data_IF_743522689376
#
_entry.id   IF_743522689376
#
_cell.length_a   1.000
_cell.length_b   1.000
_cell.length_c   1.000
_cell.angle_alpha   90.00
_cell.angle_beta   90.00
_cell.angle_gamma   90.00
#
_symmetry.space_group_name_H-M   'P 1'
#
loop_
_entity.id
_entity.type
_entity.pdbx_description
1 polymer ?
#
# COMPACT_ATOMS: atom_id res chain seq x y z
N UNK A 1 -28.51 -1.86 -25.55
CA UNK A 1 -27.86 -0.68 -24.73
C UNK A 1 -26.96 -1.25 -23.63
N UNK A 2 -25.51 -0.84 -23.90
CA UNK A 2 -24.71 -1.27 -22.83
C UNK A 2 -24.50 -0.82 -21.59
N UNK A 3 -24.73 -1.09 -20.32
CA UNK A 3 -24.75 -0.16 -19.22
C UNK A 3 -23.35 -0.36 -18.37
N UNK A 4 -23.03 1.45 -18.47
CA UNK A 4 -21.93 1.81 -17.28
C UNK A 4 -21.92 1.22 -16.13
N UNK A 5 -20.81 0.72 -15.51
CA UNK A 5 -20.48 0.05 -14.25
C UNK A 5 -21.10 0.66 -13.44
N UNK A 6 -20.59 2.07 -13.39
CA UNK A 6 -21.25 3.21 -12.34
C UNK A 6 -22.62 3.32 -12.48
N UNK A 7 -23.22 3.49 -13.41
CA UNK A 7 -24.90 3.12 -13.28
C UNK A 7 -25.12 1.96 -12.44
N UNK A 8 -24.79 0.91 -12.70
CA UNK A 8 -25.27 -0.61 -11.82
C UNK A 8 -25.00 -0.05 -10.54
N UNK A 9 -23.60 0.35 -10.09
CA UNK A 9 -23.56 0.42 -8.47
C UNK A 9 -24.58 1.70 -8.02
N UNK A 10 -25.10 2.18 -8.99
CA UNK A 10 -25.81 3.13 -8.46
C UNK A 10 -27.36 2.56 -8.49
N UNK A 11 -27.33 1.51 -9.27
CA UNK A 11 -28.88 0.85 -9.33
C UNK A 11 -28.87 -0.33 -7.94
N UNK A 12 -27.29 -0.94 -7.36
CA UNK A 12 -27.56 -1.65 -6.75
C UNK A 12 -27.43 -0.87 -5.32
N UNK A 13 -27.51 0.42 -4.56
CA UNK A 13 -27.05 1.29 -3.60
C UNK A 13 -28.87 1.71 -3.62
N UNK A 14 -29.77 1.47 -4.47
CA UNK A 14 -31.24 1.77 -4.20
C UNK A 14 -31.78 0.50 -3.69
N UNK A 15 -31.05 -0.59 -3.88
CA UNK A 15 -31.46 -2.15 -2.76
C UNK A 15 -31.00 -2.29 -1.72
N UNK A 16 -29.65 -1.07 -1.06
CA UNK A 16 -29.41 -1.54 0.02
C UNK A 16 -29.76 -0.61 0.96
N UNK A 17 -29.30 -0.66 2.37
CA UNK A 17 -29.95 -0.23 3.60
C UNK A 17 -28.99 -0.01 4.99
N UNK A 18 -28.86 1.47 5.51
CA UNK A 18 -27.95 0.60 7.05
C UNK A 18 -26.73 1.22 6.37
N UNK A 19 -25.54 0.64 6.95
CA UNK A 19 -24.23 1.01 7.24
C UNK A 19 -23.80 0.63 5.76
N UNK A 20 -24.25 -0.84 5.28
CA UNK A 20 -23.74 -1.10 3.87
C UNK A 20 -23.98 -0.28 2.56
N UNK A 21 -24.67 0.89 2.69
CA UNK A 21 -24.93 1.67 2.09
C UNK A 21 -23.78 2.57 2.11
N UNK A 22 -23.41 2.90 2.99
CA UNK A 22 -22.15 3.91 2.79
C UNK A 22 -21.10 3.15 2.49
N UNK A 23 -21.23 1.78 2.75
CA UNK A 23 -19.37 1.24 2.17
C UNK A 23 -19.79 0.70 0.26
N UNK A 24 -21.32 1.19 0.02
CA UNK A 24 -21.40 1.75 -1.60
C UNK A 24 -21.57 2.64 -2.57
N UNK A 25 -21.69 3.38 -1.65
CA UNK A 25 -21.72 4.54 -2.15
C UNK A 25 -19.75 5.37 -1.90
N UNK A 26 -19.26 5.12 -1.52
CA UNK A 26 -17.41 4.87 -1.39
C UNK A 26 -17.07 3.98 -2.08
N UNK A 27 -16.99 3.34 -2.73
CA UNK A 27 -17.36 2.55 -3.76
C UNK A 27 -17.74 2.94 -5.02
N UNK A 28 -18.59 3.81 -4.89
CA UNK A 28 -19.15 4.36 -6.68
C UNK A 28 -18.10 5.91 -6.63
N UNK A 29 -17.70 6.37 -5.32
CA UNK A 29 -17.41 7.93 -5.67
C UNK A 29 -15.56 6.61 -6.09
N UNK A 30 -15.15 6.31 -5.80
CA UNK A 30 -13.77 5.48 -6.22
C UNK A 30 -14.13 4.96 -8.06
N UNK A 31 -15.58 4.41 -8.00
CA UNK A 31 -15.54 4.07 -9.27
C UNK A 31 -15.57 4.69 -10.70
N UNK A 32 -16.36 6.12 -10.03
CA UNK A 32 -16.71 7.54 -10.76
C UNK A 32 -15.44 8.32 -11.44
N UNK A 33 -14.63 7.75 -10.49
CA UNK A 33 -13.06 8.50 -10.54
C UNK A 33 -12.45 8.04 -11.60
N UNK A 34 -12.26 6.41 -11.34
CA UNK A 34 -11.32 5.29 -12.20
C UNK A 34 -12.19 4.68 -13.21
N UNK A 35 -13.03 4.82 -13.35
CA UNK A 35 -13.80 3.75 -14.13
C UNK A 35 -15.41 4.01 -14.89
N UNK A 36 -15.03 5.70 -14.48
CA UNK A 36 -16.36 6.78 -15.26
C UNK A 36 -17.04 5.57 -16.13
N UNK A 37 -16.36 5.53 -17.60
CA UNK A 37 -17.48 5.22 -18.92
C UNK A 37 -16.90 3.69 -18.64
N UNK A 38 -16.35 2.98 -17.91
CA UNK A 38 -16.39 1.18 -18.58
C UNK A 38 -17.69 0.74 -18.19
N UNK A 39 -17.94 -0.33 -19.64
CA UNK A 39 -18.76 -0.98 -19.88
C UNK A 39 -18.74 -2.15 -18.62
N UNK A 40 -20.49 -2.44 -18.06
CA UNK A 40 -20.68 -3.92 -17.12
C UNK A 40 -19.58 -5.06 -17.05
N UNK A 41 -19.95 -5.30 -18.71
CA UNK A 41 -19.16 -6.46 -18.99
C UNK A 41 -17.45 -6.36 -19.29
N UNK A 42 -17.28 -5.06 -18.42
CA UNK A 42 -15.71 -5.09 -18.93
C UNK A 42 -15.24 -5.55 -17.31
N UNK A 43 -16.09 -5.16 -16.23
CA UNK A 43 -15.74 -5.79 -14.94
C UNK A 43 -15.57 -6.58 -14.51
N UNK A 44 -14.37 -6.72 -13.82
CA UNK A 44 -13.06 -7.69 -13.18
C UNK A 44 -12.57 -7.19 -11.89
N UNK A 45 -12.27 -8.17 -11.37
CA UNK A 45 -11.74 -8.51 -10.09
C UNK A 45 -10.37 -7.02 -9.62
N UNK A 46 -9.70 -6.82 -11.10
CA UNK A 46 -8.91 -5.43 -10.66
C UNK A 46 -9.69 -4.04 -10.05
N UNK A 47 -11.09 -4.51 -10.86
CA UNK A 47 -12.21 -3.06 -10.40
C UNK A 47 -12.15 -3.10 -8.34
N UNK A 48 -12.10 -4.05 -8.11
CA UNK A 48 -12.80 -4.49 -6.84
C UNK A 48 -11.32 -4.71 -5.94
N UNK A 49 -10.19 -5.32 -6.58
CA UNK A 49 -8.61 -5.16 -5.27
C UNK A 49 -8.47 -4.20 -5.53
N UNK A 50 -8.28 -2.89 -6.86
CA UNK A 50 -7.68 -1.50 -6.30
C UNK A 50 -9.18 -0.64 -5.68
N UNK A 51 -10.17 -1.41 -5.19
CA UNK A 51 -10.69 -0.71 -4.11
C UNK A 51 -10.49 -0.96 -2.56
N UNK A 52 -10.69 -2.24 -1.89
CA UNK A 52 -10.41 -2.77 -1.07
C UNK A 52 -8.78 -2.96 -0.79
N UNK A 53 -7.51 -3.04 -1.97
CA UNK A 53 -6.36 -3.48 -1.32
C UNK A 53 -5.52 -1.98 -1.60
N UNK A 54 -6.28 -1.02 -2.30
CA UNK A 54 -5.48 0.44 -2.56
C UNK A 54 -6.26 1.49 -2.27
N UNK A 55 -7.45 1.61 -2.12
CA UNK A 55 -8.23 3.03 -1.79
C UNK A 55 -8.60 2.82 0.08
N UNK A 56 -9.40 1.39 0.04
CA UNK A 56 -9.87 1.39 1.44
C UNK A 56 -8.22 1.64 2.79
N UNK A 57 -7.33 1.37 2.61
CA UNK A 57 -6.28 1.55 3.54
C UNK A 57 -5.52 2.53 3.72
N UNK A 58 -5.99 3.88 2.77
CA UNK A 58 -5.53 5.06 2.60
C UNK A 58 -6.78 5.74 3.62
N UNK A 59 -8.14 5.42 3.52
CA UNK A 59 -9.28 5.75 3.79
C UNK A 59 -9.45 5.46 5.49
N UNK A 60 -9.18 4.19 5.81
CA UNK A 60 -9.36 3.49 7.36
C UNK A 60 -8.57 3.70 7.83
N UNK A 61 -7.88 4.74 8.62
CA UNK A 61 -6.75 5.05 9.38
C UNK A 61 -7.01 4.49 10.67
N UNK A 62 -8.11 4.00 11.54
CA UNK A 62 -8.56 3.46 12.49
C UNK A 62 -8.93 2.01 11.52
N UNK A 63 -8.43 1.04 12.20
CA UNK A 63 -9.25 0.09 12.41
C UNK A 63 -10.37 -0.44 12.91
N UNK A 64 -11.19 0.36 13.26
CA UNK A 64 -12.70 0.24 13.90
C UNK A 64 -13.12 -1.29 13.63
N UNK A 65 -13.15 -2.12 14.98
CA UNK A 65 -13.69 -3.83 14.59
C UNK A 65 -14.51 -3.59 13.51
N UNK A 66 -14.26 -4.31 12.96
CA UNK A 66 -15.94 -4.63 11.70
C UNK A 66 -16.24 -3.69 10.54
N UNK A 67 -14.99 -2.40 10.69
CA UNK A 67 -15.38 -1.68 9.20
C UNK A 67 -14.85 -2.26 7.87
N UNK A 68 -14.05 -2.92 7.85
CA UNK A 68 -13.39 -3.59 6.75
C UNK A 68 -13.95 -5.17 6.12
N UNK A 69 -14.81 -5.69 7.10
CA UNK A 69 -15.67 -6.42 7.22
C UNK A 69 -16.48 -6.24 6.68
N UNK A 70 -17.52 -4.75 6.66
CA UNK A 70 -18.38 -4.46 6.41
C UNK A 70 -18.20 -4.30 5.09
N UNK A 71 -17.32 -3.38 4.99
CA UNK A 71 -16.48 -3.05 3.00
C UNK A 71 -16.61 -4.75 2.15
N UNK A 72 -15.76 -5.35 2.69
CA UNK A 72 -16.08 -6.60 2.16
C UNK A 72 -17.02 -7.27 1.70
N UNK A 73 -18.30 -7.39 2.89
CA UNK A 73 -19.52 -8.13 2.88
C UNK A 73 -20.17 -7.30 1.79
N UNK A 74 -20.47 -5.59 1.90
CA UNK A 74 -21.49 -5.02 0.67
C UNK A 74 -20.07 -5.58 -0.99
N UNK A 75 -19.30 -5.80 -0.56
CA UNK A 75 -18.76 -5.65 -2.21
C UNK A 75 -19.02 -6.99 -2.77
N UNK A 76 -18.91 -8.28 -1.51
CA UNK A 76 -19.37 -9.68 -2.29
C UNK A 76 -20.64 -9.72 -2.71
N UNK A 77 -21.75 -8.95 -1.73
CA UNK A 77 -23.48 -8.97 -1.82
C UNK A 77 -23.31 -8.06 -3.42
N UNK A 78 -22.54 -7.03 -3.97
CA UNK A 78 -22.48 -6.27 -5.14
C UNK A 78 -21.77 -7.06 -6.07
N UNK A 79 -20.89 -8.39 -6.12
CA UNK A 79 -20.46 -9.31 -7.06
C UNK A 79 -21.41 -9.84 -7.15
N UNK A 80 -22.19 -10.84 -6.46
CA UNK A 80 -23.74 -11.69 -6.56
C UNK A 80 -24.50 -11.13 -7.13
N UNK A 81 -24.71 -9.82 -7.00
CA UNK A 81 -25.80 -8.90 -7.39
C UNK A 81 -25.42 -9.00 -9.32
N UNK A 82 -24.32 -8.34 -9.51
CA UNK A 82 -23.75 -8.16 -10.93
C UNK A 82 -23.61 -9.76 -11.65
N UNK A 83 -23.39 -10.77 -10.84
CA UNK A 83 -23.91 -12.35 -11.64
C UNK A 83 -24.85 -12.28 -11.94
N UNK A 84 -25.71 -12.07 -11.05
CA UNK A 84 -27.15 -12.64 -11.62
C UNK A 84 -27.88 -11.85 -12.11
N UNK A 85 -28.13 -10.57 -12.12
CA UNK A 85 -28.40 -9.46 -13.25
C UNK A 85 -27.82 -9.40 -14.77
N UNK A 86 -26.43 -9.63 -14.73
CA UNK A 86 -25.43 -8.99 -16.08
C UNK A 86 -24.11 -10.21 -16.12
N UNK A 87 -24.32 -11.44 -15.68
CA UNK A 87 -23.71 -12.27 -15.97
C UNK A 87 -22.37 -11.82 -16.01
N UNK A 88 -21.68 -11.14 -15.23
CA UNK A 88 -20.14 -10.39 -14.73
C UNK A 88 -19.73 -11.78 -13.93
N UNK A 89 -19.10 -12.20 -13.99
CA UNK A 89 -18.41 -13.20 -12.83
C UNK A 89 -17.29 -12.30 -12.26
N UNK A 90 -17.22 -11.74 -11.20
CA UNK A 90 -15.89 -11.66 -10.16
C UNK A 90 -15.79 -12.62 -9.11
N UNK A 91 -14.66 -12.65 -8.23
CA UNK A 91 -14.52 -13.08 -7.11
C UNK A 91 -15.09 -12.68 -5.98
N UNK A 92 -15.26 -13.53 -5.07
CA UNK A 92 -15.89 -13.32 -3.78
C UNK A 92 -14.36 -13.58 -3.20
N UNK A 93 -14.11 -12.07 -1.99
CA UNK A 93 -13.75 -12.11 -1.02
C UNK A 93 -13.73 -12.73 0.23
N UNK A 94 -12.93 -13.61 0.86
CA UNK A 94 -12.51 -14.48 1.77
C UNK A 94 -12.18 -13.81 2.88
N UNK A 95 -12.07 -14.33 4.19
CA UNK A 95 -11.00 -13.94 5.32
C UNK A 95 -10.10 -13.61 5.03
N UNK A 96 -9.28 -14.61 4.14
CA UNK A 96 -7.70 -14.02 3.88
C UNK A 96 -8.03 -12.72 3.56
N UNK A 97 -8.25 -12.05 2.62
CA UNK A 97 -8.65 -10.87 1.94
C UNK A 97 -8.76 -9.40 2.91
N UNK A 98 -9.65 -9.73 4.06
CA UNK A 98 -10.28 -9.38 5.26
C UNK A 98 -8.95 -8.77 6.11
N UNK A 99 -7.90 -10.28 6.41
CA UNK A 99 -7.19 -9.86 7.27
C UNK A 99 -5.79 -9.00 6.58
N UNK A 100 -5.73 -9.81 5.26
CA UNK A 100 -4.28 -8.88 4.47
C UNK A 100 -4.87 -7.36 4.40
N UNK A 101 -5.84 -7.18 4.14
CA UNK A 101 -6.58 -5.46 3.90
C UNK A 101 -6.11 -4.98 5.94
N UNK A 102 -6.28 -5.27 6.73
CA UNK A 102 -6.45 -5.23 8.17
C UNK A 102 -4.66 -5.18 8.18
N UNK A 103 -3.81 -5.26 7.79
CA UNK A 103 -2.69 -6.26 7.80
C UNK A 103 -1.77 -4.43 7.06
N UNK A 104 -2.65 -4.33 5.90
CA UNK A 104 -1.91 -2.83 5.35
C UNK A 104 -2.30 -1.78 5.89
N UNK A 105 -4.15 -2.34 6.20
CA UNK A 105 -3.93 -0.25 6.93
C UNK A 105 -3.15 -0.86 8.27
N UNK A 106 -3.26 -1.54 9.20
CA UNK A 106 -2.01 -1.47 10.27
C UNK A 106 -0.63 -0.91 9.93
N UNK A 107 0.00 -1.31 8.59
CA UNK A 107 1.02 -0.76 8.55
C UNK A 107 1.27 0.60 7.78
N UNK A 108 0.43 0.55 7.49
CA UNK A 108 0.18 2.25 7.16
C UNK A 108 -0.01 3.62 8.22
N UNK A 109 -0.78 2.68 9.77
CA UNK A 109 -0.63 3.74 10.82
C UNK A 109 1.03 3.60 11.22
N UNK A 110 1.45 2.15 11.39
CA UNK A 110 2.96 1.78 11.99
C UNK A 110 4.14 3.31 11.09
N UNK A 111 3.68 3.12 10.18
CA UNK A 111 4.96 4.00 9.58
C UNK A 111 4.45 5.05 9.59
N UNK A 112 3.40 5.60 9.57
CA UNK A 112 3.17 7.31 10.11
C UNK A 112 3.57 7.41 11.65
N UNK A 113 3.46 6.33 12.22
CA UNK A 113 3.94 6.87 13.78
C UNK A 113 5.23 6.69 13.82
N UNK A 114 6.13 6.17 12.60
CA UNK A 114 7.38 5.57 12.39
C UNK A 114 8.31 7.26 12.22
N UNK A 115 7.49 7.51 11.35
CA UNK A 115 7.76 8.92 10.65
C UNK A 115 7.55 10.31 11.28
N UNK A 116 6.29 10.08 11.92
CA UNK A 116 5.85 11.47 12.86
C UNK A 116 6.30 11.57 14.25
N UNK A 117 6.63 10.89 14.93
CA UNK A 117 6.92 10.35 16.40
C UNK A 117 8.27 9.46 15.83
N UNK A 118 9.59 10.22 15.34
CA UNK A 118 11.13 9.23 15.54
C UNK A 118 11.27 9.28 17.20
N UNK A 119 10.83 8.39 18.17
CA UNK A 119 11.69 7.57 18.52
C UNK A 119 13.02 6.76 18.39
N UNK A 120 13.80 7.80 17.78
CA UNK A 120 14.85 7.20 17.12
C UNK A 120 15.55 6.48 18.37
N UNK A 121 15.37 5.42 18.44
CA UNK A 121 16.02 3.66 18.83
C UNK A 121 16.67 3.62 18.23
N UNK A 122 17.66 4.30 18.14
CA UNK A 122 19.54 3.87 17.37
C UNK A 122 20.05 2.95 18.08
N UNK A 123 19.79 1.87 18.26
CA UNK A 123 20.54 0.27 18.21
C UNK A 123 22.04 1.23 18.26
N UNK A 124 22.95 1.28 19.57
CA UNK A 124 24.12 1.63 19.16
C UNK A 124 25.09 0.85 18.13
N UNK A 125 24.86 1.16 17.15
CA UNK A 125 25.80 0.72 16.19
C UNK A 125 27.37 1.00 16.76
N UNK A 126 28.04 0.24 17.53
CA UNK A 126 29.51 0.75 18.00
C UNK A 126 29.90 0.96 16.45
N UNK A 127 30.22 2.39 16.96
CA UNK A 127 30.65 3.25 15.58
C UNK A 127 32.18 2.86 16.16
N UNK A 128 32.62 2.68 14.79
CA UNK A 128 34.51 2.32 15.35
C UNK A 128 34.89 3.92 15.14
N UNK A 129 35.26 4.64 16.03
CA UNK A 129 35.05 5.95 16.18
C UNK A 129 36.60 6.84 15.16
N UNK A 130 37.77 5.97 15.04
CA UNK A 130 38.43 6.35 14.24
C UNK A 130 38.28 5.96 12.61
N UNK A 131 37.66 5.15 12.61
CA UNK A 131 36.96 4.54 10.90
C UNK A 131 36.15 5.99 11.11
N UNK A 132 35.03 6.80 11.71
CA UNK A 132 34.31 7.90 11.58
C UNK A 132 34.85 9.18 11.51
N UNK A 133 36.10 9.43 12.35
CA UNK A 133 37.25 10.35 12.14
C UNK A 133 37.85 10.43 10.83
N UNK A 134 38.74 9.21 10.27
CA UNK A 134 39.21 9.14 9.10
C UNK A 134 37.94 9.46 7.71
N UNK A 135 36.69 9.19 7.88
CA UNK A 135 36.10 9.80 7.03
C UNK A 135 35.24 11.52 7.18
N UNK A 136 35.61 11.67 8.19
CA UNK A 136 34.92 13.06 8.51
C UNK A 136 35.77 13.89 7.90
N UNK A 137 37.28 13.77 8.35
CA UNK A 137 38.26 14.58 7.92
C UNK A 137 38.38 13.92 5.97
N UNK A 138 37.99 13.51 5.57
CA UNK A 138 37.84 13.62 3.87
C UNK A 138 36.47 14.15 3.16
N UNK A 139 35.21 14.32 4.11
CA UNK A 139 34.36 14.67 3.61
C UNK A 139 34.48 16.05 3.93
N UNK A 140 35.42 16.94 3.06
CA UNK A 140 35.42 18.54 2.85
C UNK A 140 33.30 18.75 2.77
N UNK A 141 33.40 20.21 3.10
CA UNK A 141 32.02 20.66 3.65
C UNK A 141 31.05 20.37 2.54
N UNK A 142 31.13 20.07 1.16
CA UNK A 142 30.51 20.41 0.33
C UNK A 142 30.03 18.87 -0.24
N UNK A 143 30.44 17.55 0.26
CA UNK A 143 30.20 16.79 -0.05
C UNK A 143 28.78 15.61 1.02
N UNK A 144 28.44 16.67 1.89
CA UNK A 144 27.06 16.14 1.88
C UNK A 144 25.71 15.87 1.15
N UNK A 145 26.05 15.67 -0.01
CA UNK A 145 25.09 14.67 -0.66
C UNK A 145 24.55 14.04 -0.58
N UNK A 146 23.40 13.78 0.81
CA UNK A 146 22.76 12.56 1.03
C UNK A 146 22.03 12.00 -0.14
N UNK A 147 22.28 11.38 -1.03
CA UNK A 147 21.83 10.27 -1.88
C UNK A 147 20.37 9.78 -1.51
N UNK A 148 19.19 10.80 -2.48
CA UNK A 148 17.81 10.36 -2.16
C UNK A 148 16.83 9.61 -3.42
N UNK A 149 16.37 8.39 -2.81
CA UNK A 149 15.70 8.05 -3.51
C UNK A 149 14.39 7.72 -3.76
N UNK A 150 13.50 8.23 -4.65
CA UNK A 150 12.35 8.29 -5.12
C UNK A 150 11.72 7.36 -6.08
N UNK A 151 10.49 6.73 -5.52
CA UNK A 151 10.02 5.85 -6.46
C UNK A 151 8.98 4.73 -6.11
N UNK A 152 8.82 3.93 -6.83
CA UNK A 152 8.41 2.34 -6.52
C UNK A 152 9.27 1.30 -6.06
N UNK A 153 9.06 0.89 -4.81
CA UNK A 153 10.01 -0.14 -4.53
C UNK A 153 9.00 -1.68 -4.26
N UNK A 154 9.90 -3.08 -4.44
CA UNK A 154 9.37 -4.13 -3.94
C UNK A 154 10.16 -4.81 -3.01
N UNK A 155 9.33 -5.35 -2.00
CA UNK A 155 9.97 -5.81 -0.75
C UNK A 155 10.49 -7.44 -0.78
N UNK A 156 11.84 -7.11 -0.94
CA UNK A 156 12.39 -8.38 -1.34
C UNK A 156 12.79 -9.03 0.01
N UNK A 157 13.30 -8.59 1.09
CA UNK A 157 13.97 -9.63 2.22
C UNK A 157 13.81 -8.82 3.67
N UNK A 158 13.40 -9.40 4.50
CA UNK A 158 13.34 -8.97 5.70
C UNK A 158 14.89 -9.53 7.24
N UNK A 159 15.51 -8.39 7.68
CA UNK A 159 16.72 -8.76 8.25
C UNK A 159 16.24 -8.87 9.61
N UNK A 160 16.33 -10.00 10.22
CA UNK A 160 16.68 -9.44 12.10
C UNK A 160 15.88 -8.85 12.51
N UNK A 161 14.75 -8.34 12.00
CA UNK A 161 13.42 -7.02 12.00
C UNK A 161 14.05 -5.80 12.38
N UNK A 162 14.85 -5.96 11.88
CA UNK A 162 15.68 -4.04 11.74
C UNK A 162 15.84 -3.54 10.62
N UNK A 163 15.70 -4.03 9.47
CA UNK A 163 16.18 -4.20 8.56
C UNK A 163 15.18 -4.34 7.26
N UNK A 164 15.17 -4.22 6.36
CA UNK A 164 14.36 -4.17 4.73
C UNK A 164 15.15 -4.21 3.74
N UNK A 165 14.74 -5.23 3.02
CA UNK A 165 16.15 -5.04 1.16
C UNK A 165 14.64 -4.14 0.30
N UNK A 166 14.92 -3.72 -0.08
CA UNK A 166 13.80 -3.08 -0.95
C UNK A 166 14.48 -3.13 -2.55
N UNK A 167 13.96 -3.20 -3.89
CA UNK A 167 14.50 -3.36 -4.79
C UNK A 167 13.23 -2.66 -5.67
N UNK A 168 14.27 -1.44 -6.29
CA UNK A 168 13.63 -0.47 -6.82
C UNK A 168 13.19 -0.93 -7.88
N UNK A 169 11.66 -0.39 -8.68
CA UNK A 169 11.20 -1.64 -9.32
C UNK A 169 11.51 -1.54 -10.91
N UNK A 170 12.13 0.51 -11.00
CA UNK A 170 12.48 0.51 -12.64
C UNK A 170 14.14 0.05 -12.62
N UNK A 171 14.71 0.51 -11.89
CA UNK A 171 16.26 -0.12 -11.91
C UNK A 171 16.68 -0.88 -11.42
N UNK A 172 15.75 -1.44 -10.83
CA UNK A 172 16.31 -2.84 -10.49
C UNK A 172 17.56 -3.26 -9.34
N UNK A 173 17.78 -1.64 -8.51
CA UNK A 173 18.70 -1.20 -7.85
C UNK A 173 18.11 -2.18 -5.96
N UNK A 174 18.85 -2.57 -5.46
CA UNK A 174 19.07 -2.92 -4.27
C UNK A 174 19.36 -2.22 -3.22
N UNK A 175 18.54 -1.64 -1.82
CA UNK A 175 18.71 -0.80 -1.16
C UNK A 175 18.36 -1.52 0.41
N UNK A 176 19.42 -1.73 1.86
CA UNK A 176 18.69 -1.90 2.62
C UNK A 176 18.49 -0.80 3.28
N UNK A 177 16.99 -1.08 4.02
CA UNK A 177 16.56 0.32 5.09
C UNK A 177 16.38 -0.01 6.04
N UNK A 178 16.67 0.81 7.03
CA UNK A 178 16.34 0.48 8.15
C UNK A 178 14.83 0.74 8.71
N UNK A 179 13.99 0.10 9.26
CA UNK A 179 12.56 0.04 10.12
C UNK A 179 12.60 -0.67 11.61
N UNK A 180 11.90 0.58 12.11
CA UNK A 180 11.36 -0.54 12.90
C UNK A 180 10.98 -1.85 13.25
N UNK A 181 11.10 -2.55 14.65
CA UNK A 181 10.51 -3.75 14.45
C UNK A 181 9.15 -4.46 14.40
N UNK A 182 8.43 -3.18 15.21
CA UNK A 182 6.89 -3.22 14.85
C UNK A 182 6.36 -3.37 13.47
N UNK A 183 7.36 -2.29 12.68
CA UNK A 183 6.99 -2.56 10.73
C UNK A 183 7.31 -4.01 10.00
N UNK A 184 8.78 -4.47 10.53
CA UNK A 184 9.57 -5.24 10.38
C UNK A 184 8.53 -6.78 10.53
N UNK A 185 7.96 -6.78 11.52
CA UNK A 185 7.38 -8.39 11.92
C UNK A 185 5.80 -8.42 10.88
N UNK A 186 5.36 -7.15 10.61
CA UNK A 186 3.96 -6.90 9.93
C UNK A 186 4.02 -6.99 8.12
N UNK A 187 5.23 -6.47 7.70
CA UNK A 187 5.55 -6.51 6.44
C UNK A 187 5.65 -7.69 5.76
N UNK A 188 5.41 -8.22 4.50
CA UNK A 188 6.06 -9.29 3.82
C UNK A 188 6.81 -9.19 2.55
N UNK A 189 7.77 -10.08 1.78
CA UNK A 189 8.16 -10.18 0.90
C UNK A 189 7.03 -10.00 -0.13
N UNK A 190 7.29 -9.53 -1.58
CA UNK A 190 6.77 -8.88 -2.60
C UNK A 190 5.59 -8.13 -2.25
N UNK A 191 5.33 -7.32 -1.13
CA UNK A 191 4.62 -6.24 -0.97
C UNK A 191 5.59 -4.54 -1.15
N UNK A 192 4.62 -3.64 -1.91
CA UNK A 192 4.66 -2.83 -2.70
C UNK A 192 5.04 -1.41 -1.80
N UNK A 193 5.65 -0.77 -2.06
CA UNK A 193 6.07 0.77 -1.18
C UNK A 193 6.02 1.95 -2.22
N UNK A 194 5.67 3.04 -2.07
CA UNK A 194 5.91 4.10 -2.81
C UNK A 194 6.91 5.08 -2.01
N UNK A 195 7.79 5.40 -1.77
CA UNK A 195 8.61 6.46 -1.03
C UNK A 195 9.71 7.10 -1.23
N UNK A 196 10.05 7.99 -0.12
CA UNK A 196 11.45 8.90 -0.50
C UNK A 196 12.06 7.98 0.44
N UNK A 197 13.61 7.85 0.07
CA UNK A 197 14.82 7.04 0.94
C UNK A 197 15.73 7.80 1.13
N UNK A 198 16.17 8.13 2.02
CA UNK A 198 17.62 9.04 1.72
C UNK A 198 18.62 7.99 2.45
N UNK A 199 19.86 8.43 1.94
CA UNK A 199 21.13 8.16 2.40
C UNK A 199 21.52 8.62 3.62
N UNK A 200 21.83 8.28 4.95
CA UNK A 200 22.71 9.11 5.83
C UNK A 200 24.33 9.23 5.52
N UNK A 201 24.66 9.88 6.24
CA UNK A 201 26.13 10.35 6.76
C UNK A 201 26.87 8.90 6.53
N UNK A 202 26.71 7.64 7.25
CA UNK A 202 27.17 6.93 7.14
C UNK A 202 26.77 5.65 6.47
N UNK A 203 25.74 6.16 4.67
CA UNK A 203 26.23 5.13 3.90
C UNK A 203 24.67 3.67 4.41
N UNK A 204 24.23 4.16 5.13
CA UNK A 204 22.57 3.57 5.82
C UNK A 204 21.49 4.26 5.23
N UNK A 205 20.21 3.70 4.35
CA UNK A 205 19.50 4.43 4.16
C UNK A 205 18.37 4.01 5.14
N UNK A 206 17.44 5.63 5.02
CA UNK A 206 16.37 5.31 6.01
C UNK A 206 15.05 5.87 5.37
N UNK A 207 14.01 5.61 5.48
CA UNK A 207 12.40 6.37 5.17
C UNK A 207 12.57 7.64 5.42
N UNK A 208 12.51 8.59 4.26
CA UNK A 208 11.91 10.02 4.64
C UNK A 208 10.48 10.42 4.41
N UNK A 209 9.81 9.49 3.76
CA UNK A 209 8.27 9.64 4.01
C UNK A 209 7.76 8.28 2.81
N UNK A 210 6.78 7.50 3.79
CA UNK A 210 5.90 6.49 3.07
C UNK A 210 4.81 7.19 2.09
N UNK A 211 4.78 7.23 0.72
CA UNK A 211 3.72 8.05 -0.05
C UNK A 211 2.13 6.66 0.06
N UNK A 212 2.38 5.42 -0.24
CA UNK A 212 1.75 4.46 0.09
C UNK A 212 2.45 3.12 0.04
N UNK A 213 1.66 2.14 1.13
CA UNK A 213 2.44 0.99 1.54
C UNK A 213 1.04 -0.27 0.27
N UNK A 214 1.34 -1.19 -0.02
CA UNK A 214 0.57 -1.87 -0.68
C UNK A 214 0.92 -3.58 -0.32
N UNK A 215 -0.61 -4.22 -0.41
CA UNK A 215 -0.28 -6.04 -0.37
C UNK A 215 0.86 -6.29 -1.95
N UNK A 216 1.13 -7.58 -2.07
CA UNK A 216 1.94 -7.86 -3.48
C UNK A 216 0.66 -8.22 -3.96
N UNK A 217 -0.62 -8.14 -3.86
CA UNK A 217 -1.76 -8.72 -4.59
C UNK A 217 -1.99 -7.78 -5.64
N UNK A 218 -1.67 -6.72 -5.39
CA UNK A 218 -1.95 -5.30 -6.45
C UNK A 218 -0.21 -5.06 -7.22
N UNK A 219 0.15 -6.01 -7.32
CA UNK A 219 1.75 -5.93 -8.07
C UNK A 219 1.77 -5.60 -9.57
N UNK A 220 0.85 -6.49 -9.79
CA UNK A 220 1.01 -6.16 -11.48
C UNK A 220 -0.20 -4.86 -12.17
N UNK A 221 -1.23 -4.84 -10.85
CA UNK A 221 -2.03 -3.27 -11.45
C UNK A 221 -0.81 -2.85 -11.28
N UNK A 222 -0.02 -2.34 -10.83
CA UNK A 222 0.61 -1.33 -10.23
C UNK A 222 2.02 -0.93 -11.32
N UNK A 223 2.45 -2.50 -11.81
CA UNK A 223 3.49 -3.00 -12.80
C UNK A 223 2.65 -1.67 -13.91
N UNK A 224 1.36 -2.35 -14.31
CA UNK A 224 0.65 -1.64 -15.52
C UNK A 224 0.52 -0.16 -15.85
N UNK A 225 0.66 0.63 -14.36
CA UNK A 225 0.13 1.73 -14.47
C UNK A 225 1.55 2.48 -14.47
N UNK A 226 2.85 2.01 -14.52
CA UNK A 226 4.09 2.58 -14.32
C UNK A 226 4.34 2.53 -15.57
N UNK A 227 4.40 1.72 -16.43
CA UNK A 227 4.99 1.49 -17.70
C UNK A 227 4.83 2.68 -18.76
N UNK A 228 4.41 4.02 -18.22
CA UNK A 228 4.70 5.44 -19.53
C UNK A 228 5.74 6.23 -19.22
#
# INVERSE_FOLDING_TARGET
MEKLFCSVIKEFEKKMSGDELHCIDDFFDFSSKRFRFMEINSANNQCIDKFLFMWIPKKVTNSEDGQIEKYVKSINSFSKYIRENYDVIIDEKTNYDISEIKRICGINNEFKRFLYNPVISYSPMIIDFDIYKKKRNMLTKDMFFTMTEEGYFTLEEIFRGDFVILKKMYTGRFIKVAVDKNIANKVKKGDVLFASLRQNPFFSWEFVELYKYYSSNVLEYIKANVTF
#
